data_IF_594768834223
#
_entry.id   IF_594768834223
#
_cell.length_a   1.000
_cell.length_b   1.000
_cell.length_c   1.000
_cell.angle_alpha   90.00
_cell.angle_beta   90.00
_cell.angle_gamma   90.00
#
_symmetry.space_group_name_H-M   'P 1'
#
loop_
_entity.id
_entity.type
_entity.pdbx_description
1 polymer ?
#
# COMPACT_ATOMS: atom_id res chain seq x y z
N UNK A 1 -11.99 -12.06 0.44
CA UNK A 1 -11.06 -11.44 -0.47
C UNK A 1 -9.60 -10.98 0.45
N UNK A 2 -8.62 -11.70 0.21
CA UNK A 2 -7.31 -10.55 0.62
C UNK A 2 -6.56 -10.10 0.11
N UNK A 3 -6.20 -8.44 0.25
CA UNK A 3 -6.22 -7.28 -0.13
C UNK A 3 -4.85 -7.50 -0.52
N UNK A 4 -4.85 -7.00 -2.00
CA UNK A 4 -3.56 -6.80 -3.01
C UNK A 4 -2.96 -6.00 -1.92
N UNK A 5 -2.89 -4.85 -1.40
CA UNK A 5 -1.83 -4.37 -0.60
C UNK A 5 -2.32 -4.24 1.04
N UNK A 6 -0.98 -4.25 1.04
CA UNK A 6 -1.46 -4.86 3.07
C UNK A 6 0.01 -2.84 3.56
N UNK A 7 -0.86 -2.31 4.74
CA UNK A 7 -0.51 -1.37 5.26
C UNK A 7 0.23 -1.83 6.72
N UNK A 8 1.60 -1.41 7.33
CA UNK A 8 1.95 -1.12 8.61
C UNK A 8 2.23 -0.04 9.13
N UNK A 9 1.89 0.84 10.02
CA UNK A 9 2.21 1.78 10.51
C UNK A 9 3.37 1.43 11.45
N UNK A 10 4.84 2.44 11.31
CA UNK A 10 6.13 2.23 11.96
C UNK A 10 6.20 3.50 12.92
N UNK A 11 5.77 4.16 13.90
CA UNK A 11 5.97 5.39 13.89
C UNK A 11 5.42 6.30 12.77
N UNK A 12 6.06 7.45 12.31
CA UNK A 12 5.92 8.16 11.01
C UNK A 12 6.26 7.55 9.33
N UNK A 13 6.03 6.45 9.71
CA UNK A 13 6.64 5.39 8.18
C UNK A 13 5.50 4.64 8.12
N UNK A 14 4.91 4.50 7.07
CA UNK A 14 3.78 3.81 6.70
C UNK A 14 4.72 2.56 5.57
N UNK A 15 4.83 1.65 5.77
CA UNK A 15 5.55 0.24 5.29
C UNK A 15 4.21 -0.39 4.29
N UNK A 16 3.90 0.09 3.24
CA UNK A 16 3.18 -0.51 2.05
C UNK A 16 3.84 -1.72 1.47
N UNK A 17 3.10 -3.03 1.66
CA UNK A 17 3.53 -4.03 0.78
C UNK A 17 2.90 -4.61 -0.39
N UNK A 18 3.12 -4.82 -1.35
CA UNK A 18 2.59 -5.44 -2.46
C UNK A 18 2.46 -7.07 -1.97
N UNK A 19 0.52 -7.24 -1.74
CA UNK A 19 0.60 -8.57 -1.58
C UNK A 19 0.20 -9.74 -2.74
N UNK A 20 0.86 -9.28 -3.47
CA UNK A 20 0.59 -10.43 -4.92
C UNK A 20 1.97 -11.35 -4.91
N UNK A 21 2.41 -12.22 -4.32
CA UNK A 21 3.05 -13.58 -4.35
C UNK A 21 3.28 -13.90 -5.85
N UNK A 22 1.96 -14.34 -5.93
CA UNK A 22 1.99 -15.60 -6.98
C UNK A 22 2.17 -15.07 -8.40
N UNK A 23 2.36 -13.60 -8.75
CA UNK A 23 2.51 -13.10 -9.86
C UNK A 23 4.01 -11.91 -9.56
N UNK A 24 5.19 -12.41 -8.64
CA UNK A 24 6.24 -11.75 -7.78
C UNK A 24 5.94 -10.30 -8.23
N UNK A 25 4.43 -10.22 -7.55
CA UNK A 25 4.06 -8.65 -7.27
C UNK A 25 4.00 -7.57 -8.33
N UNK A 26 3.63 -7.99 -9.85
CA UNK A 26 3.34 -7.59 -11.45
C UNK A 26 2.09 -6.83 -11.17
N UNK A 27 2.01 -5.65 -11.76
CA UNK A 27 1.35 -5.11 -11.44
C UNK A 27 0.06 -5.36 -12.67
N UNK A 28 -1.09 -5.15 -12.19
CA UNK A 28 -2.28 -5.20 -12.62
C UNK A 28 -3.27 -4.37 -12.36
N UNK A 29 -4.60 -4.14 -12.72
CA UNK A 29 -5.58 -4.04 -12.62
C UNK A 29 -5.82 -3.18 -10.91
N UNK A 30 -6.10 -4.56 -10.24
CA UNK A 30 -6.47 -4.45 -8.88
C UNK A 30 -5.52 -3.89 -7.63
N UNK A 31 -4.45 -4.62 -8.37
CA UNK A 31 -2.81 -3.84 -7.91
C UNK A 31 -2.68 -2.41 -7.78
N UNK A 32 -2.83 -2.29 -9.28
CA UNK A 32 -3.05 -0.21 -9.26
C UNK A 32 -3.66 0.22 -8.96
N UNK A 33 -5.47 -0.14 -8.63
CA UNK A 33 -6.34 0.46 -7.66
C UNK A 33 -6.04 0.86 -6.25
N UNK A 34 -5.35 -0.90 -5.92
CA UNK A 34 -5.32 -0.70 -4.73
C UNK A 34 -4.15 0.21 -3.98
N UNK A 35 -3.13 0.50 -5.06
CA UNK A 35 -1.84 1.46 -4.60
C UNK A 35 -2.32 3.28 -4.65
N UNK A 36 -3.05 2.91 -5.81
CA UNK A 36 -3.73 4.81 -6.18
C UNK A 36 -4.83 5.04 -4.37
N UNK A 37 -5.22 3.62 -4.32
CA UNK A 37 -6.76 4.01 -2.88
C UNK A 37 -5.48 4.03 -1.57
N UNK A 38 -4.80 3.25 -1.06
CA UNK A 38 -3.81 3.21 -0.10
C UNK A 38 -3.15 4.68 -0.50
N UNK A 39 -2.10 5.28 -1.40
CA UNK A 39 -1.71 6.48 -1.65
C UNK A 39 -2.14 7.72 -0.99
N UNK A 40 -3.64 8.40 -1.63
CA UNK A 40 -4.48 8.75 -1.18
C UNK A 40 -5.00 8.80 0.01
N UNK A 41 -4.96 7.37 0.89
CA UNK A 41 -5.53 7.44 2.47
C UNK A 41 -4.16 8.09 3.24
N UNK A 42 -2.66 7.39 2.73
CA UNK A 42 -1.53 7.60 3.75
C UNK A 42 -1.41 9.34 3.35
N UNK A 43 -1.73 9.89 2.02
CA UNK A 43 -1.03 11.19 1.60
C UNK A 43 -2.30 12.32 3.04
N UNK A 44 -3.20 11.84 3.26
CA UNK A 44 -4.52 12.60 3.83
C UNK A 44 -4.07 12.25 5.56
N UNK A 45 -2.95 11.52 5.73
CA UNK A 45 -2.85 11.07 7.60
C UNK A 45 -1.65 12.02 8.03
N UNK A 46 -2.03 13.16 8.47
CA UNK A 46 -0.48 13.81 9.14
C UNK A 46 0.35 13.09 10.02
N UNK A 47 0.25 11.50 10.15
CA UNK A 47 0.76 11.16 11.09
C UNK A 47 1.94 10.23 10.20
N UNK A 48 1.45 10.39 8.55
CA UNK A 48 2.28 9.58 7.62
C UNK A 48 3.68 10.71 7.59
N UNK A 49 5.01 10.55 7.85
CA UNK A 49 5.87 11.22 6.90
C UNK A 49 7.23 10.78 6.18
N UNK A 50 6.80 9.42 6.08
CA UNK A 50 7.32 8.56 4.77
C UNK A 50 6.65 7.32 4.66
N UNK A 51 6.63 6.81 3.04
CA UNK A 51 5.93 5.34 2.64
C UNK A 51 7.31 4.94 1.99
N UNK A 52 7.54 3.26 2.32
CA UNK A 52 7.87 2.55 1.96
C UNK A 52 7.26 1.45 1.16
#
# INVERSE_FOLDING_TARGET
>A
MVAVIEVAHQGGVALVTLNRPDANNALNRDLSEGIIETFSALAADDGVKAIV
#
